data_IF_933350753912
#
_entry.id   IF_933350753912
#
_cell.length_a   1.000
_cell.length_b   1.000
_cell.length_c   1.000
_cell.angle_alpha   90.00
_cell.angle_beta   90.00
_cell.angle_gamma   90.00
#
_symmetry.space_group_name_H-M   'P 1'
#
loop_
_entity.id
_entity.type
_entity.pdbx_description
1 polymer ?
#
# COMPACT_ATOMS: atom_id res chain seq x y z
N UNK A 1 1.02 -2.45 -27.58
CA UNK A 1 3.03 -2.35 -27.71
C UNK A 1 3.25 -2.21 -26.28
N UNK A 2 4.35 -2.74 -26.16
CA UNK A 2 4.82 -2.57 -24.88
C UNK A 2 5.94 -1.33 -25.03
N UNK A 3 5.71 -0.10 -24.57
CA UNK A 3 6.81 1.11 -24.53
C UNK A 3 7.26 0.83 -23.12
N UNK A 4 8.74 1.34 -23.11
CA UNK A 4 9.61 1.11 -22.21
C UNK A 4 8.96 2.14 -21.28
N UNK A 5 8.01 1.47 -19.88
CA UNK A 5 7.69 2.13 -18.59
C UNK A 5 8.86 2.40 -18.43
N UNK A 6 9.89 2.78 -18.33
CA UNK A 6 11.04 2.96 -16.85
C UNK A 6 11.02 4.70 -16.89
N UNK A 7 10.12 5.28 -17.41
CA UNK A 7 9.90 6.84 -17.15
C UNK A 7 8.95 6.68 -15.64
N UNK A 8 8.04 5.96 -15.65
CA UNK A 8 7.37 5.33 -14.12
C UNK A 8 7.76 5.11 -13.32
N UNK A 9 9.68 4.82 -13.29
CA UNK A 9 9.63 4.64 -12.01
C UNK A 9 10.89 6.52 -11.91
N UNK A 10 11.08 7.17 -12.35
CA UNK A 10 11.75 8.05 -12.58
C UNK A 10 11.30 9.45 -10.88
N UNK A 11 9.88 9.13 -10.51
CA UNK A 11 9.27 9.67 -9.06
C UNK A 11 9.91 8.98 -8.27
N UNK A 12 10.03 7.60 -8.48
CA UNK A 12 11.02 7.08 -7.22
C UNK A 12 12.67 7.61 -6.45
N UNK A 13 12.82 8.38 -7.23
CA UNK A 13 14.46 8.88 -6.54
C UNK A 13 13.96 9.76 -5.82
N UNK A 14 12.93 10.49 -5.50
CA UNK A 14 12.27 11.02 -4.07
C UNK A 14 12.64 10.71 -3.22
N UNK A 15 12.18 8.87 -3.47
CA UNK A 15 12.39 8.39 -1.99
C UNK A 15 13.84 7.92 -1.94
N UNK A 16 14.31 6.90 -3.02
CA UNK A 16 15.91 6.31 -3.06
C UNK A 16 16.09 5.93 -4.55
N UNK A 17 17.38 6.53 -4.94
CA UNK A 17 18.14 5.55 -6.03
C UNK A 17 17.59 3.96 -6.14
N UNK A 18 17.87 3.26 -4.52
CA UNK A 18 17.44 1.93 -4.89
C UNK A 18 16.01 1.13 -5.11
N UNK A 19 14.87 2.40 -4.61
CA UNK A 19 13.87 2.20 -5.25
C UNK A 19 13.20 2.35 -6.70
N UNK A 20 14.14 3.68 -7.16
CA UNK A 20 14.34 3.52 -8.35
C UNK A 20 15.28 2.80 -9.50
N UNK A 21 16.00 1.73 -9.22
CA UNK A 21 15.92 0.59 -9.83
C UNK A 21 15.61 -0.14 -9.79
N UNK A 22 14.96 -0.90 -8.31
CA UNK A 22 13.71 -1.59 -8.50
C UNK A 22 12.19 -1.36 -9.48
N UNK A 23 12.36 -0.34 -9.60
CA UNK A 23 11.04 0.61 -10.86
C UNK A 23 11.53 0.51 -11.40
N UNK A 24 12.37 0.60 -12.42
CA UNK A 24 12.87 0.41 -14.01
C UNK A 24 13.35 -1.23 -13.69
N UNK A 25 13.29 -2.19 -13.18
CA UNK A 25 13.01 -3.66 -13.36
C UNK A 25 11.90 -3.83 -13.45
N UNK A 26 10.96 -3.98 -12.29
CA UNK A 26 9.38 -4.68 -12.46
C UNK A 26 8.51 -3.68 -13.99
N UNK A 27 9.28 -2.02 -14.30
CA UNK A 27 8.28 -1.75 -14.58
C UNK A 27 8.03 -2.66 -16.39
N UNK A 28 8.64 -3.37 -16.78
CA UNK A 28 8.83 -4.21 -17.71
C UNK A 28 7.36 -5.06 -18.12
N UNK A 29 7.37 -5.31 -16.50
CA UNK A 29 5.61 -6.49 -16.80
C UNK A 29 4.62 -5.56 -16.18
N UNK A 30 4.71 -4.04 -16.34
CA UNK A 30 3.94 -3.33 -16.28
C UNK A 30 2.95 -3.01 -17.72
N UNK A 31 1.74 -2.36 -17.64
CA UNK A 31 0.76 -1.96 -18.71
C UNK A 31 0.45 -0.92 -18.48
N UNK A 32 0.31 0.15 -19.74
CA UNK A 32 -0.18 1.28 -19.35
C UNK A 32 -1.82 1.65 -19.63
N UNK A 33 -2.73 1.92 -18.61
CA UNK A 33 -3.98 2.42 -19.35
C UNK A 33 -4.43 3.35 -20.37
N UNK A 34 -4.41 3.17 -21.62
CA UNK A 34 -4.39 4.20 -22.70
C UNK A 34 -5.45 4.45 -22.93
N UNK A 35 -6.45 4.30 -22.19
CA UNK A 35 -7.93 4.31 -22.08
C UNK A 35 -8.75 2.86 -23.16
N UNK A 36 -7.84 2.38 -23.51
CA UNK A 36 -8.18 1.14 -24.52
C UNK A 36 -7.47 -0.22 -24.54
N UNK A 37 -6.57 -0.06 -23.70
CA UNK A 37 -6.08 -1.44 -23.44
C UNK A 37 -6.88 -2.58 -22.51
N UNK A 38 -7.72 -1.98 -21.79
CA UNK A 38 -8.85 -2.72 -20.76
C UNK A 38 -9.82 -3.16 -22.10
N UNK A 39 -9.71 -2.75 -23.08
CA UNK A 39 -10.87 -2.87 -23.87
C UNK A 39 -10.34 -4.38 -24.98
N UNK A 40 -9.11 -4.10 -25.22
CA UNK A 40 -8.16 -4.73 -25.92
C UNK A 40 -8.05 -6.26 -25.48
N UNK A 41 -7.76 -6.03 -23.90
CA UNK A 41 -7.41 -7.17 -23.44
C UNK A 41 -8.48 -8.42 -23.18
N UNK A 42 -9.53 -7.61 -22.76
CA UNK A 42 -11.06 -8.15 -22.72
C UNK A 42 -10.80 -9.33 -23.36
N UNK A 43 -10.84 -8.97 -24.78
CA UNK A 43 -10.29 -10.66 -25.90
C UNK A 43 -9.43 -11.93 -25.15
N UNK A 44 -8.63 -11.62 -24.25
CA UNK A 44 -7.95 -12.61 -24.21
C UNK A 44 -7.98 -12.90 -22.03
N UNK A 45 -8.64 -12.47 -22.22
CA UNK A 45 -8.93 -12.57 -20.29
C UNK A 45 -8.17 -12.76 -19.77
N UNK A 46 -7.07 -12.22 -19.84
CA UNK A 46 -6.24 -12.11 -18.74
C UNK A 46 -6.45 -11.07 -17.95
N UNK A 47 -6.58 -11.74 -16.67
CA UNK A 47 -7.02 -10.53 -15.13
C UNK A 47 -5.79 -9.59 -14.83
N UNK A 48 -6.00 -8.64 -14.79
CA UNK A 48 -5.09 -7.02 -14.66
C UNK A 48 -5.84 -6.48 -13.25
N UNK A 49 -4.67 -5.90 -12.56
CA UNK A 49 -4.96 -4.99 -11.64
C UNK A 49 -4.41 -3.86 -11.90
N UNK A 50 -5.45 -3.28 -11.10
CA UNK A 50 -4.85 -1.49 -11.38
C UNK A 50 -4.01 -0.88 -10.07
N UNK A 51 -2.73 -0.33 -10.72
CA UNK A 51 -1.88 0.76 -9.32
C UNK A 51 -1.81 2.16 -10.21
N UNK A 52 -2.84 2.71 -9.08
CA UNK A 52 -3.45 3.88 -9.44
C UNK A 52 -4.13 4.35 -11.05
N UNK A 53 -3.55 5.49 -11.23
CA UNK A 53 -4.39 6.15 -12.29
C UNK A 53 -4.20 5.42 -13.72
N UNK A 54 -2.97 4.93 -14.12
CA UNK A 54 -2.83 5.15 -15.15
C UNK A 54 -1.72 3.03 -15.80
N UNK A 55 -1.69 2.90 -14.36
CA UNK A 55 -0.60 1.65 -14.39
C UNK A 55 -1.44 0.31 -14.11
N UNK A 56 -1.30 -0.80 -15.49
CA UNK A 56 -1.77 -1.77 -14.74
C UNK A 56 -0.71 -3.20 -14.71
N UNK A 57 -0.85 -3.96 -13.78
CA UNK A 57 -0.45 -5.28 -13.79
C UNK A 57 -0.85 -6.67 -13.78
N UNK A 58 -0.55 -7.42 -14.63
CA UNK A 58 -1.00 -8.61 -14.91
C UNK A 58 -1.19 -9.47 -13.71
N UNK A 59 -2.12 -9.69 -13.10
CA UNK A 59 -2.84 -10.17 -12.32
C UNK A 59 -1.79 -12.22 -11.93
N UNK A 60 -1.42 -12.76 -13.06
CA UNK A 60 -0.51 -13.80 -13.16
C UNK A 60 1.40 -13.35 -12.88
N UNK A 61 1.55 -11.91 -12.54
CA UNK A 61 3.05 -11.47 -12.56
C UNK A 61 3.27 -11.58 -11.04
N UNK A 62 4.03 -12.88 -10.40
CA UNK A 62 4.13 -12.96 -8.96
C UNK A 62 5.22 -11.45 -9.12
N UNK A 63 4.79 -10.53 -7.26
CA UNK A 63 5.36 -9.53 -7.47
C UNK A 63 5.84 -10.20 -5.56
N UNK A 64 7.42 -9.71 -5.69
CA UNK A 64 7.74 -9.78 -4.30
C UNK A 64 7.26 -8.21 -3.18
N UNK A 65 7.83 -8.78 -1.68
CA UNK A 65 7.45 -7.70 -1.13
C UNK A 65 8.15 -6.03 -1.21
N UNK A 66 9.51 -6.60 -1.68
CA UNK A 66 9.89 -5.11 -2.29
C UNK A 66 9.36 -4.41 -3.36
N UNK A 67 8.88 -5.65 -4.36
CA UNK A 67 8.36 -4.90 -6.08
C UNK A 67 6.99 -4.42 -5.48
N UNK A 68 6.15 -5.08 -4.48
CA UNK A 68 4.95 -4.15 -4.32
C UNK A 68 5.38 -3.21 -3.90
N UNK A 69 5.83 -2.99 -2.58
CA UNK A 69 6.31 -1.26 -2.40
C UNK A 69 6.38 -0.48 -2.97
N UNK A 70 7.34 -0.67 -4.14
CA UNK A 70 7.96 0.09 -5.35
C UNK A 70 6.82 0.26 -6.44
N UNK A 71 6.00 -0.94 -6.82
CA UNK A 71 4.77 -0.68 -7.43
C UNK A 71 3.39 0.24 -7.16
N UNK A 72 3.52 0.16 -5.75
CA UNK A 72 2.04 0.55 -5.14
C UNK A 72 3.02 2.46 -5.44
N UNK A 73 4.38 2.81 -4.91
CA UNK A 73 4.82 4.07 -4.97
C UNK A 73 4.60 4.13 -6.84
N UNK A 74 4.89 3.60 -7.79
CA UNK A 74 5.08 3.99 -8.94
C UNK A 74 3.18 4.59 -9.20
N UNK A 75 2.14 3.52 -8.73
CA UNK A 75 1.03 4.05 -8.96
C UNK A 75 0.72 5.65 -8.28
N UNK A 76 1.50 5.89 -7.66
CA UNK A 76 1.69 7.63 -7.18
C UNK A 76 2.06 8.18 -8.25
N UNK A 77 2.93 7.66 -8.79
CA UNK A 77 3.23 8.48 -9.64
C UNK A 77 3.98 9.85 -9.65
N UNK A 78 4.02 10.93 -10.50
CA UNK A 78 4.44 12.47 -10.57
C UNK A 78 4.19 12.87 -9.27
N UNK A 79 3.19 12.82 -8.34
CA UNK A 79 2.60 12.92 -6.93
C UNK A 79 3.71 12.36 -6.02
N UNK A 80 4.52 11.79 -6.70
CA UNK A 80 5.44 10.99 -4.74
C UNK A 80 6.01 12.45 -4.07
N UNK A 81 6.01 11.83 -2.89
CA UNK A 81 6.64 13.39 -2.27
C UNK A 81 7.45 12.71 -1.25
N UNK A 82 8.90 13.42 -0.38
CA UNK A 82 9.44 13.39 1.13
C UNK A 82 7.80 14.47 1.99
N UNK A 83 7.73 13.79 3.17
CA UNK A 83 7.80 12.65 3.94
C UNK A 83 6.93 11.32 4.07
N UNK A 84 6.47 11.37 2.64
CA UNK A 84 5.13 10.84 2.68
C UNK A 84 5.35 9.10 2.98
N UNK A 85 4.81 8.12 3.34
CA UNK A 85 4.90 6.97 3.59
C UNK A 85 3.57 6.18 2.88
N UNK A 86 4.17 4.59 2.63
CA UNK A 86 2.47 3.71 2.30
C UNK A 86 1.93 3.54 3.59
N UNK A 87 0.43 3.60 3.31
CA UNK A 87 -0.09 3.94 4.40
C UNK A 87 -1.37 2.79 4.25
N UNK A 88 -1.88 1.99 5.18
CA UNK A 88 -3.59 1.75 4.93
C UNK A 88 -3.36 -0.09 3.72
N UNK A 89 -4.48 0.33 3.26
CA UNK A 89 -4.68 -0.72 2.46
C UNK A 89 -3.43 -0.82 1.44
N UNK A 90 -2.94 0.11 1.20
CA UNK A 90 -1.91 0.49 -0.10
C UNK A 90 -0.36 -0.34 1.24
N UNK A 91 -0.32 0.17 2.51
CA UNK A 91 0.95 -0.63 2.92
C UNK A 91 0.25 -2.10 3.40
N UNK A 92 -0.72 -2.62 3.48
CA UNK A 92 -0.95 -4.08 4.14
C UNK A 92 -0.65 -4.29 2.23
N UNK A 93 -1.08 -4.35 1.51
CA UNK A 93 -1.16 -4.93 0.20
C UNK A 93 0.62 -5.69 0.07
N UNK A 94 1.29 -4.35 0.43
CA UNK A 94 2.93 -5.02 0.77
C UNK A 94 2.89 -5.86 1.16
N UNK A 95 2.57 -6.24 2.14
CA UNK A 95 2.72 -7.42 3.55
C UNK A 95 1.90 -8.60 2.88
N UNK A 96 0.47 -8.66 2.52
CA UNK A 96 0.04 -9.72 2.27
C UNK A 96 -0.05 -9.88 0.60
N UNK A 97 0.25 -8.87 0.07
CA UNK A 97 0.20 -9.69 -2.03
C UNK A 97 -1.83 -9.64 -2.00
N UNK A 98 -1.84 -10.24 -3.22
CA UNK A 98 -3.13 -9.83 -3.79
C UNK A 98 -3.59 -8.98 -4.70
N UNK A 99 -4.81 -8.41 -5.05
CA UNK A 99 -5.26 -7.27 -5.68
C UNK A 99 -4.83 -5.91 -4.85
N UNK A 100 -4.28 -4.97 -5.26
CA UNK A 100 -4.11 -3.68 -4.92
C UNK A 100 -5.07 -3.31 -4.69
N UNK A 101 -4.98 -2.01 -4.13
CA UNK A 101 -6.03 -0.66 -3.63
C UNK A 101 -5.97 -0.26 -4.62
N UNK A 102 -7.00 0.39 -5.49
CA UNK A 102 -7.21 1.21 -6.97
C UNK A 102 -6.58 2.18 -6.72
N UNK A 103 -6.86 3.27 -5.65
CA UNK A 103 -5.99 4.17 -5.09
C UNK A 103 -4.83 3.99 -4.01
N UNK A 104 -3.60 4.34 -4.06
CA UNK A 104 -2.31 4.19 -3.86
C UNK A 104 -3.22 5.14 -2.38
N UNK A 105 -2.69 4.58 -1.18
CA UNK A 105 -2.69 5.19 0.06
C UNK A 105 -1.84 5.58 0.66
N UNK A 106 -1.15 6.71 1.44
CA UNK A 106 0.43 7.01 2.18
C UNK A 106 -0.49 8.48 2.92
N UNK A 107 0.41 8.12 4.36
CA UNK A 107 0.48 9.02 5.23
C UNK A 107 1.28 10.28 4.95
N UNK A 108 0.97 11.38 5.93
CA UNK A 108 1.84 12.19 5.53
C UNK A 108 1.44 13.28 6.55
N UNK A 109 2.42 14.29 7.02
CA UNK A 109 2.48 14.88 8.33
C UNK A 109 1.52 16.07 8.25
N UNK A 110 0.81 16.67 8.88
CA UNK A 110 -0.58 17.61 9.33
C UNK A 110 -0.09 18.80 7.87
N UNK A 111 -1.42 19.38 7.37
CA UNK A 111 -1.37 19.88 6.47
C UNK A 111 -1.11 19.52 4.93
N UNK A 112 -1.47 18.39 4.93
CA UNK A 112 -1.90 18.11 2.81
C UNK A 112 -2.66 18.41 2.62
N UNK A 113 -2.79 18.69 1.51
CA UNK A 113 -3.99 18.91 0.27
C UNK A 113 -4.20 17.77 0.20
N UNK A 114 -5.80 17.87 -0.35
CA UNK A 114 -5.85 16.30 -1.06
C UNK A 114 -5.37 16.22 -2.45
N UNK A 115 -4.84 15.43 -3.21
CA UNK A 115 -4.39 15.50 -4.35
C UNK A 115 -5.27 14.26 -5.41
N UNK A 116 -5.92 14.60 -6.48
CA UNK A 116 -6.52 13.59 -7.30
C UNK A 116 -5.77 12.33 -7.36
N UNK A 117 -6.48 11.35 -7.44
CA UNK A 117 -5.53 9.52 -7.77
C UNK A 117 -4.45 9.09 -6.71
N UNK A 118 -4.74 9.89 -5.25
CA UNK A 118 -4.08 9.60 -3.84
C UNK A 118 -4.85 9.31 -2.79
N UNK A 119 -4.79 8.62 -1.91
CA UNK A 119 -5.62 8.67 -0.69
C UNK A 119 -4.93 9.23 0.13
N UNK A 120 -5.01 10.58 0.64
CA UNK A 120 -3.94 11.28 2.05
C UNK A 120 -4.26 10.83 3.15
N UNK A 121 -3.67 9.90 4.26
CA UNK A 121 -3.86 10.13 5.24
C UNK A 121 -3.37 10.92 6.15
N UNK A 122 -3.82 12.07 7.23
CA UNK A 122 -2.97 12.66 8.36
C UNK A 122 -2.79 11.74 9.77
N UNK A 123 -1.88 11.19 9.84
CA UNK A 123 -1.34 10.20 10.95
C UNK A 123 -0.48 11.11 11.53
N UNK A 124 -0.04 11.07 12.94
CA UNK A 124 1.10 11.22 13.80
C UNK A 124 2.25 10.10 13.70
N UNK A 125 3.17 9.64 12.97
CA UNK A 125 4.07 8.72 12.92
C UNK A 125 5.10 8.71 13.65
N UNK A 126 5.51 8.20 14.44
CA UNK A 126 6.93 8.02 15.33
C UNK A 126 7.96 7.29 14.08
N UNK A 127 8.88 7.23 14.06
CA UNK A 127 10.00 6.43 13.46
C UNK A 127 10.05 4.94 14.00
N UNK A 128 9.25 4.19 14.44
CA UNK A 128 8.70 2.93 14.81
C UNK A 128 7.86 2.37 14.34
N UNK A 129 6.53 3.69 13.38
CA UNK A 129 5.99 3.25 12.74
C UNK A 129 5.78 2.70 11.31
N UNK A 130 7.86 3.43 10.54
CA UNK A 130 8.04 3.58 9.54
C UNK A 130 9.22 1.99 9.24
N UNK A 131 9.22 1.78 8.47
CA UNK A 131 9.87 0.89 7.60
C UNK A 131 10.23 0.96 6.37
N UNK A 132 11.62 0.53 6.03
CA UNK A 132 12.03 0.87 4.62
C UNK A 132 11.99 -0.35 3.72
N UNK A 133 11.25 -0.80 2.55
CA UNK A 133 10.39 -2.01 2.28
C UNK A 133 11.48 -1.40 0.52
N UNK A 134 12.01 -2.32 -0.32
CA UNK A 134 11.95 -2.27 -1.71
C UNK A 134 12.61 -0.17 -1.89
N UNK A 135 13.30 0.26 -0.94
CA UNK A 135 14.11 1.31 -0.70
C UNK A 135 12.36 2.82 -0.46
N UNK A 136 11.43 2.03 -0.23
CA UNK A 136 10.12 2.71 -0.13
C UNK A 136 9.89 3.12 1.30
N UNK A 137 9.53 4.12 1.68
CA UNK A 137 8.58 4.21 3.61
C UNK A 137 7.40 3.74 3.58
N UNK A 138 7.27 2.54 4.24
CA UNK A 138 6.00 2.11 4.42
C UNK A 138 5.53 1.85 5.96
N UNK A 139 4.28 1.74 6.46
CA UNK A 139 3.63 1.65 7.36
C UNK A 139 4.25 0.43 8.15
N UNK A 140 4.89 0.19 9.15
CA UNK A 140 5.08 -0.81 9.94
C UNK A 140 3.66 -1.61 10.13
N UNK A 141 3.68 -3.39 9.91
CA UNK A 141 2.48 -4.41 10.23
C UNK A 141 1.98 -3.82 11.59
N UNK A 142 2.55 -3.35 12.45
CA UNK A 142 1.81 -3.69 13.89
C UNK A 142 0.85 -2.17 13.66
N UNK A 143 0.97 -1.01 13.11
CA UNK A 143 1.03 0.15 12.89
C UNK A 143 -0.52 -0.12 11.52
N UNK A 144 -0.54 -0.92 10.87
CA UNK A 144 -1.31 -1.38 9.72
C UNK A 144 -2.44 -1.87 10.15
N UNK A 145 -2.36 -2.44 11.16
CA UNK A 145 -3.18 -3.74 11.61
C UNK A 145 -3.90 -2.47 12.42
N UNK A 146 -3.49 -1.93 13.48
CA UNK A 146 -4.28 -1.36 14.30
C UNK A 146 -4.70 0.11 13.37
N UNK A 147 -4.20 0.46 12.82
CA UNK A 147 -5.49 1.46 11.53
C UNK A 147 -6.20 1.17 10.95
N UNK A 148 -6.13 -0.39 10.26
CA UNK A 148 -7.28 -1.14 9.65
C UNK A 148 -8.17 -1.48 10.90
N UNK A 149 -7.92 -1.64 11.58
CA UNK A 149 -8.64 -2.11 12.90
C UNK A 149 -9.42 -1.08 13.40
N UNK A 150 -8.76 0.00 13.47
CA UNK A 150 -9.88 1.56 13.52
C UNK A 150 -10.65 2.08 13.07
N UNK A 151 -10.53 1.76 11.74
CA UNK A 151 -11.40 2.52 10.45
C UNK A 151 -12.35 0.97 10.38
N UNK A 152 -12.39 0.11 10.50
CA UNK A 152 -13.26 -1.29 10.36
C UNK A 152 -13.40 -2.40 11.48
N UNK A 153 -13.48 -1.85 12.54
CA UNK A 153 -13.27 -2.90 13.55
C UNK A 153 -14.30 -4.49 13.19
N UNK A 154 -15.40 -4.41 12.55
CA UNK A 154 -16.18 -5.39 12.27
C UNK A 154 -16.28 -5.51 10.95
N UNK A 155 -15.43 -5.28 9.80
CA UNK A 155 -15.10 -5.42 8.27
C UNK A 155 -14.44 -7.09 8.04
N UNK A 156 -14.98 -7.41 7.38
CA UNK A 156 -14.48 -8.55 7.46
C UNK A 156 -13.59 -8.76 6.19
N UNK A 157 -12.99 -7.69 5.69
CA UNK A 157 -11.64 -7.78 4.82
C UNK A 157 -10.98 -6.90 5.78
N UNK A 158 -11.10 -6.12 6.78
CA UNK A 158 -9.88 -5.79 8.24
C UNK A 158 -9.85 -7.39 8.53
N UNK A 159 -10.75 -7.93 9.39
CA UNK A 159 -10.56 -9.25 9.76
C UNK A 159 -9.94 -9.96 8.79
N UNK A 160 -10.03 -10.38 7.76
CA UNK A 160 -9.36 -11.13 7.22
C UNK A 160 -7.87 -10.73 7.21
N UNK A 161 -7.74 -9.49 6.93
CA UNK A 161 -5.78 -8.88 6.30
C UNK A 161 -5.53 -9.50 7.73
N UNK A 162 -6.16 -8.95 8.96
CA UNK A 162 -5.61 -8.96 10.54
C UNK A 162 -5.08 -10.57 10.86
N UNK A 163 -5.72 -11.34 10.37
CA UNK A 163 -5.46 -12.82 10.54
C UNK A 163 -4.30 -13.20 9.49
N UNK A 164 -4.18 -12.80 8.22
CA UNK A 164 -3.12 -13.41 7.79
C UNK A 164 -1.86 -12.74 7.94
N UNK A 165 -2.19 -11.06 8.54
CA UNK A 165 -0.73 -10.38 9.17
C UNK A 165 -0.18 -11.45 10.39
N UNK A 166 -0.93 -11.67 11.46
CA UNK A 166 -0.63 -12.26 12.77
C UNK A 166 -0.23 -13.40 12.56
N UNK A 167 -0.82 -14.35 11.30
CA UNK A 167 -0.52 -15.83 10.80
C UNK A 167 1.05 -16.15 10.11
N UNK A 168 0.87 -15.38 9.37
CA UNK A 168 2.16 -14.69 8.80
C UNK A 168 3.73 -14.37 9.67
N UNK A 169 3.21 -14.29 10.73
CA UNK A 169 4.54 -13.23 11.72
C UNK A 169 4.61 -11.92 11.69
N UNK A 170 4.20 -11.11 10.62
CA UNK A 170 4.31 -9.65 10.40
C UNK A 170 4.63 -8.74 11.39
N UNK A 171 3.36 -9.19 12.42
CA UNK A 171 2.95 -8.74 14.09
C UNK A 171 2.54 -9.91 14.68
N UNK A 172 2.36 -9.22 16.18
CA UNK A 172 1.68 -9.88 17.22
C UNK A 172 0.41 -9.37 17.92
N UNK A 173 -0.74 -9.85 18.41
CA UNK A 173 -1.53 -9.29 18.69
C UNK A 173 -1.29 -8.17 20.31
N UNK A 174 -0.13 -8.53 20.92
CA UNK A 174 0.31 -7.97 21.83
C UNK A 174 0.67 -6.67 21.49
N UNK A 175 1.59 -6.87 20.24
CA UNK A 175 2.33 -5.17 19.68
C UNK A 175 0.96 -4.43 18.73
N UNK A 176 -0.27 -5.37 17.97
CA UNK A 176 -1.16 -3.97 17.91
C UNK A 176 -1.86 -3.61 19.02
N UNK A 177 -1.94 -4.24 19.87
CA UNK A 177 -2.89 -3.73 21.44
C UNK A 177 -2.22 -2.39 21.85
N UNK A 178 -1.14 -2.75 22.00
CA UNK A 178 -0.04 -1.47 22.14
C UNK A 178 -0.06 -0.41 21.93
N UNK A 179 -0.15 -0.67 20.24
CA UNK A 179 -0.35 0.45 19.20
C UNK A 179 -1.20 0.90 19.21
N UNK A 180 -2.53 0.38 19.46
CA UNK A 180 -3.85 0.75 19.33
C UNK A 180 -4.46 1.79 21.08
N UNK A 181 -3.62 1.48 21.89
CA UNK A 181 -3.67 2.16 23.06
C UNK A 181 -2.76 3.60 22.81
N UNK A 182 -0.80 3.21 22.09
CA UNK A 182 -0.28 4.43 21.84
C UNK A 182 -1.12 5.78 21.20
N UNK A 183 -1.44 5.32 19.93
CA UNK A 183 -2.68 6.28 18.86
C UNK A 183 -3.17 6.87 19.93
N UNK A 184 -4.07 6.12 20.48
CA UNK A 184 -4.81 7.05 22.02
C UNK A 184 -6.54 6.78 21.30
N UNK A 185 -7.37 7.00 22.52
CA UNK A 185 -8.33 6.60 22.01
C UNK A 185 -9.19 7.43 21.05
N UNK A 186 -9.73 6.59 20.32
CA UNK A 186 -10.81 7.25 18.90
C UNK A 186 -11.63 6.56 18.61
N UNK A 187 -13.12 7.18 17.94
CA UNK A 187 -14.48 6.92 17.80
C UNK A 187 -14.54 4.87 17.87
N UNK A 188 -13.53 4.26 17.49
CA UNK A 188 -13.60 2.85 17.59
C UNK A 188 -13.01 1.96 19.09
N UNK A 189 -12.09 2.55 19.43
CA UNK A 189 -10.47 2.39 19.99
C UNK A 189 -11.28 1.11 20.77
N UNK A 190 -12.36 0.73 21.66
CA UNK A 190 -12.67 -0.25 21.95
C UNK A 190 -13.63 -1.14 21.40
N UNK A 191 -14.10 -1.07 20.53
CA UNK A 191 -13.94 -2.02 19.57
C UNK A 191 -12.72 -2.54 18.89
N UNK A 192 -12.10 -2.08 18.31
CA UNK A 192 -10.71 -2.10 17.72
C UNK A 192 -10.67 -3.56 18.69
N UNK A 193 -10.20 -2.93 19.84
CA UNK A 193 -9.86 -4.20 21.02
C UNK A 193 -10.47 -5.53 21.31
N UNK A 194 -11.61 -4.97 20.91
CA UNK A 194 -12.92 -6.64 21.34
C UNK A 194 -12.58 -7.10 19.93
N UNK A 195 -12.44 -6.99 19.00
CA UNK A 195 -12.23 -7.31 17.57
C UNK A 195 -11.31 -8.35 17.62
N UNK A 196 -9.94 -7.65 18.04
CA UNK A 196 -8.50 -8.09 18.56
C UNK A 196 -8.28 -9.26 18.98
N UNK A 197 -9.11 -9.30 20.21
CA UNK A 197 -9.22 -10.18 21.16
C UNK A 197 -10.39 -11.58 20.62
N UNK A 198 -10.98 -11.31 19.77
CA UNK A 198 -11.25 -12.66 18.94
C UNK A 198 -11.15 -13.14 18.03
N UNK A 199 -9.77 -12.47 17.06
CA UNK A 199 -8.75 -13.06 16.52
C UNK A 199 -7.73 -14.46 17.22
#
# INVERSE_FOLDING_TARGET
MRGDLSACAEPLTVWSPHAYELGRTISRHLLLDAGDVRTQLIGFDVPVHRLGADLLLPAHVDVSLPERAVLAAMGIGADLRRPWVLANWSAAWVYLGGAPPERPAVAVPHRARTRGGVTLHQFSLSPADILTIGGCPVMSPSRVAADLLRTGPDDPGVIAALRTLLERGWTQKTVVRERIHEIGPGRNSRRSLEALERL
#
